data_IF_608981806201
#
_entry.id   IF_608981806201
#
_cell.length_a   1.000
_cell.length_b   1.000
_cell.length_c   1.000
_cell.angle_alpha   90.00
_cell.angle_beta   90.00
_cell.angle_gamma   90.00
#
_symmetry.space_group_name_H-M   'P 1'
#
loop_
_entity.id
_entity.type
_entity.pdbx_description
1 polymer ?
#
# COMPACT_ATOMS: atom_id res chain seq x y z
N UNK A 1 -30.16 -73.48 4.92
CA UNK A 1 -29.62 -74.23 5.15
C UNK A 1 -28.06 -73.15 4.71
N UNK A 2 -27.46 -72.77 5.77
CA UNK A 2 -26.13 -72.55 5.10
C UNK A 2 -25.17 -71.44 5.05
N UNK A 3 -25.28 -70.19 5.10
CA UNK A 3 -23.69 -69.94 5.83
C UNK A 3 -22.69 -69.93 5.13
N UNK A 4 -22.17 -69.09 4.33
CA UNK A 4 -21.13 -68.35 4.94
C UNK A 4 -20.85 -66.77 4.10
N UNK A 5 -20.67 -65.82 4.59
CA UNK A 5 -19.40 -64.98 4.83
C UNK A 5 -18.99 -64.20 3.33
N UNK A 6 -19.52 -62.82 3.79
CA UNK A 6 -19.00 -61.52 2.62
C UNK A 6 -17.51 -61.41 3.57
N UNK A 7 -16.43 -61.20 2.56
CA UNK A 7 -15.15 -60.28 3.32
C UNK A 7 -14.89 -59.61 1.66
N UNK A 8 -14.88 -58.02 2.88
CA UNK A 8 -14.31 -57.13 2.21
C UNK A 8 -12.70 -57.24 1.03
N UNK A 9 -12.26 -56.59 0.20
CA UNK A 9 -11.44 -56.39 -0.67
C UNK A 9 -11.56 -55.03 -0.72
N UNK A 10 -11.00 -53.72 0.14
CA UNK A 10 -10.70 -53.13 -0.07
C UNK A 10 -9.39 -52.83 0.32
N UNK A 11 -8.81 -53.45 -1.18
CA UNK A 11 -7.31 -53.29 -1.05
C UNK A 11 -6.38 -51.65 -1.39
N UNK A 12 -6.36 -51.23 0.19
CA UNK A 12 -5.67 -50.06 0.26
C UNK A 12 -4.40 -49.92 -0.36
N UNK A 13 -4.44 -49.41 -1.63
CA UNK A 13 -2.63 -49.29 -2.05
C UNK A 13 -2.03 -47.74 -1.74
N UNK A 14 -2.28 -47.73 -0.45
CA UNK A 14 -1.93 -46.36 0.39
C UNK A 14 0.05 -47.01 0.68
N UNK A 15 0.64 -47.53 -0.20
CA UNK A 15 2.22 -48.22 -0.03
C UNK A 15 3.02 -47.35 -1.30
N UNK A 16 3.43 -46.39 -1.05
CA UNK A 16 4.50 -45.33 -1.34
C UNK A 16 4.70 -43.94 -0.84
N UNK A 17 4.97 -45.17 0.69
CA UNK A 17 5.60 -43.72 1.75
C UNK A 17 7.24 -43.98 1.67
N UNK A 18 7.91 -43.37 0.33
CA UNK A 18 9.49 -43.70 0.13
C UNK A 18 9.82 -42.52 0.29
N UNK A 19 10.45 -41.98 1.38
CA UNK A 19 11.45 -40.74 0.79
C UNK A 19 11.16 -39.28 0.90
N UNK A 20 9.92 -38.99 0.78
CA UNK A 20 9.77 -37.42 0.79
C UNK A 20 8.80 -36.85 2.02
N UNK A 21 9.92 -35.88 2.73
CA UNK A 21 9.34 -35.01 3.86
C UNK A 21 8.00 -34.54 3.64
N UNK A 22 7.48 -34.78 4.14
CA UNK A 22 6.00 -34.41 4.26
C UNK A 22 5.82 -32.70 4.38
N UNK A 23 4.81 -32.07 3.78
CA UNK A 23 4.67 -30.58 3.81
C UNK A 23 4.68 -29.79 4.88
N UNK A 24 4.13 -30.58 6.12
CA UNK A 24 3.82 -29.89 7.63
C UNK A 24 5.35 -30.22 7.94
N UNK A 25 6.07 -31.39 7.83
CA UNK A 25 7.80 -30.63 8.00
C UNK A 25 8.54 -29.73 7.69
N UNK A 26 8.34 -29.47 5.65
CA UNK A 26 8.83 -28.42 5.33
C UNK A 26 8.44 -26.88 5.81
N UNK A 27 7.26 -27.18 6.10
CA UNK A 27 6.26 -25.48 6.17
C UNK A 27 7.51 -25.17 7.70
N UNK A 28 7.38 -26.22 9.05
CA UNK A 28 7.54 -25.77 9.93
C UNK A 28 9.02 -25.90 10.18
N UNK A 29 10.16 -25.82 8.91
CA UNK A 29 11.61 -25.54 8.98
C UNK A 29 11.65 -23.96 8.02
N UNK A 30 10.73 -24.00 7.40
CA UNK A 30 10.86 -22.52 6.80
C UNK A 30 10.56 -21.80 8.27
N UNK A 31 9.60 -22.08 8.73
CA UNK A 31 9.41 -20.98 10.07
C UNK A 31 10.33 -21.10 10.40
N UNK A 32 10.82 -22.02 11.25
CA UNK A 32 11.96 -21.77 11.78
C UNK A 32 13.22 -21.20 11.58
N UNK A 33 13.94 -21.53 10.40
CA UNK A 33 14.03 -20.53 9.59
C UNK A 33 14.26 -19.06 9.70
N UNK A 34 13.13 -18.99 8.79
CA UNK A 34 12.12 -17.09 8.49
C UNK A 34 12.17 -16.68 10.18
N UNK A 35 12.62 -17.17 11.14
CA UNK A 35 12.33 -16.55 12.78
C UNK A 35 13.93 -15.86 13.16
N UNK A 36 14.57 -16.67 12.53
CA UNK A 36 15.78 -16.15 12.89
C UNK A 36 16.56 -15.37 11.67
N UNK A 37 16.28 -15.18 11.07
CA UNK A 37 16.87 -14.37 9.73
C UNK A 37 16.12 -13.17 9.20
N UNK A 38 16.69 -11.81 8.81
CA UNK A 38 16.23 -10.98 8.40
C UNK A 38 15.08 -10.85 6.73
N UNK A 39 15.87 -11.96 5.98
CA UNK A 39 14.83 -11.80 4.47
C UNK A 39 15.23 -13.36 4.06
N UNK A 40 14.59 -13.63 3.05
CA UNK A 40 14.38 -15.05 2.62
C UNK A 40 15.39 -15.97 2.31
N UNK A 41 16.62 -15.12 1.66
CA UNK A 41 18.02 -15.19 1.30
C UNK A 41 18.45 -15.91 2.42
N UNK A 42 18.60 -15.15 2.98
CA UNK A 42 19.06 -15.77 4.57
C UNK A 42 18.43 -16.99 5.46
N UNK A 43 17.02 -16.58 4.97
CA UNK A 43 16.02 -18.44 5.48
C UNK A 43 16.62 -19.53 4.93
N UNK A 44 16.86 -18.76 3.39
CA UNK A 44 17.03 -20.56 2.44
C UNK A 44 18.45 -20.72 2.49
N UNK A 45 19.31 -20.13 2.91
CA UNK A 45 20.62 -20.50 3.82
C UNK A 45 20.39 -21.53 4.56
N UNK A 46 19.94 -20.75 5.63
CA UNK A 46 19.81 -21.51 6.87
C UNK A 46 18.97 -22.94 6.45
N UNK A 47 18.13 -23.27 5.58
CA UNK A 47 17.63 -24.38 4.94
C UNK A 47 18.40 -25.31 4.28
N UNK A 48 19.29 -24.75 3.22
CA UNK A 48 20.01 -25.73 2.95
C UNK A 48 21.10 -26.16 3.78
N UNK A 49 21.96 -25.61 4.93
CA UNK A 49 22.71 -25.31 5.77
C UNK A 49 22.38 -26.70 6.86
N UNK A 50 21.36 -26.32 7.43
CA UNK A 50 21.02 -26.90 8.76
C UNK A 50 19.88 -28.46 8.17
N UNK A 51 19.31 -28.19 7.22
CA UNK A 51 18.17 -28.79 6.62
C UNK A 51 18.35 -29.62 5.67
N UNK A 52 19.31 -29.41 4.29
CA UNK A 52 20.20 -29.93 3.67
C UNK A 52 19.36 -29.59 2.40
N UNK A 53 18.26 -28.85 2.51
CA UNK A 53 17.75 -28.00 1.45
C UNK A 53 18.31 -28.20 -0.02
N UNK A 54 17.57 -28.66 -1.30
CA UNK A 54 18.16 -27.70 -2.56
C UNK A 54 18.01 -26.58 -2.33
N UNK A 55 19.04 -25.62 -2.74
CA UNK A 55 19.31 -24.00 -2.54
C UNK A 55 17.85 -23.36 -3.49
N UNK A 56 17.48 -24.15 -4.59
CA UNK A 56 16.57 -23.50 -5.61
C UNK A 56 15.09 -23.69 -4.60
N UNK A 57 14.61 -24.44 -4.39
CA UNK A 57 13.74 -25.41 -3.43
C UNK A 57 13.64 -24.44 -2.22
N UNK A 58 14.73 -23.95 -1.24
CA UNK A 58 14.97 -23.61 -0.34
C UNK A 58 14.74 -21.53 -0.53
N UNK A 59 14.89 -21.39 -1.61
CA UNK A 59 14.73 -19.87 -2.00
C UNK A 59 13.35 -20.12 -2.05
N UNK A 60 13.19 -20.82 -2.86
CA UNK A 60 11.42 -20.68 -3.58
C UNK A 60 10.42 -20.57 -2.33
N UNK A 61 10.95 -21.60 -1.00
CA UNK A 61 10.08 -21.70 -0.20
C UNK A 61 10.05 -20.67 0.63
N UNK A 62 11.23 -20.05 0.67
CA UNK A 62 11.63 -19.21 1.92
C UNK A 62 10.65 -17.72 1.05
N UNK A 63 10.87 -17.58 0.05
CA UNK A 63 10.41 -16.27 -0.63
C UNK A 63 8.97 -16.08 -0.40
N UNK A 64 8.58 -17.16 -0.79
CA UNK A 64 6.69 -17.87 -0.64
C UNK A 64 6.32 -17.15 0.68
N UNK A 65 7.23 -17.81 1.67
CA UNK A 65 6.86 -17.30 3.29
C UNK A 65 6.68 -16.09 3.20
N UNK A 66 7.55 -15.57 3.04
CA UNK A 66 8.35 -13.94 3.45
C UNK A 66 6.51 -13.24 2.58
N UNK A 67 6.60 -13.51 1.52
CA UNK A 67 5.36 -13.03 0.74
C UNK A 67 4.20 -12.94 1.75
N UNK A 68 3.72 -14.46 2.04
CA UNK A 68 2.90 -14.58 2.55
C UNK A 68 2.77 -13.82 4.27
N UNK A 69 3.75 -13.90 5.11
CA UNK A 69 3.97 -12.69 6.06
C UNK A 69 3.72 -11.30 5.60
N UNK A 70 4.51 -11.32 4.78
CA UNK A 70 4.03 -9.84 4.32
C UNK A 70 3.00 -9.20 4.08
N UNK A 71 1.99 -10.12 2.94
CA UNK A 71 0.66 -9.90 3.08
C UNK A 71 -0.23 -9.73 4.03
N UNK A 72 -0.04 -10.97 5.03
CA UNK A 72 -0.80 -10.87 6.72
C UNK A 72 -0.19 -9.59 6.81
N UNK A 73 0.83 -9.13 7.06
CA UNK A 73 1.24 -7.75 7.96
C UNK A 73 0.55 -6.75 7.47
N UNK A 74 0.64 -6.55 6.07
CA UNK A 74 -0.22 -5.70 5.34
C UNK A 74 -1.57 -5.39 5.43
N UNK A 75 -2.44 -7.00 5.03
CA UNK A 75 -3.90 -7.17 5.50
C UNK A 75 -3.95 -6.49 6.97
N UNK A 76 -3.27 -6.57 7.92
CA UNK A 76 -3.47 -6.22 9.29
C UNK A 76 -3.51 -4.68 9.29
N UNK A 77 -2.22 -3.77 8.77
CA UNK A 77 -2.28 -2.57 8.73
C UNK A 77 -2.90 -1.78 7.89
N UNK A 78 -3.80 -1.79 6.88
CA UNK A 78 -4.76 -1.89 5.82
C UNK A 78 -5.68 -1.72 6.50
N UNK A 79 -6.34 -3.06 7.68
CA UNK A 79 -7.46 -3.11 8.30
C UNK A 79 -7.53 -2.33 9.54
N UNK A 80 -6.61 -1.90 10.03
CA UNK A 80 -6.35 -1.21 11.11
C UNK A 80 -6.58 0.60 10.28
N UNK A 81 -6.03 0.45 9.72
CA UNK A 81 -6.00 1.92 8.52
C UNK A 81 -7.88 2.33 8.31
N UNK A 82 -8.35 1.39 8.19
CA UNK A 82 -9.94 1.57 7.83
C UNK A 82 -10.55 1.34 8.65
N UNK A 83 -10.35 0.55 9.73
CA UNK A 83 -10.71 0.97 10.90
C UNK A 83 -11.28 2.42 11.29
N UNK A 84 -10.28 2.95 11.50
CA UNK A 84 -9.56 4.32 11.78
C UNK A 84 -10.30 5.72 10.88
N UNK A 85 -10.93 4.78 9.65
CA UNK A 85 -10.95 5.70 8.34
C UNK A 85 -12.26 6.83 9.04
N UNK A 86 -12.87 6.72 10.14
CA UNK A 86 -14.19 7.93 10.58
C UNK A 86 -13.05 9.50 10.90
N UNK A 87 -11.65 8.73 11.81
CA UNK A 87 -10.35 9.62 12.34
C UNK A 87 -10.01 10.56 11.04
N UNK A 88 -9.63 9.53 10.46
CA UNK A 88 -9.18 10.26 8.98
C UNK A 88 -9.72 11.21 8.20
N UNK A 89 -11.28 11.20 8.06
CA UNK A 89 -11.58 11.63 7.01
C UNK A 89 -11.91 13.12 8.40
N UNK A 90 -11.82 13.15 9.67
CA UNK A 90 -11.96 14.45 10.72
C UNK A 90 -10.79 15.06 10.03
N UNK A 91 -9.40 14.28 10.20
CA UNK A 91 -8.09 15.19 9.99
C UNK A 91 -8.18 15.54 9.05
N UNK A 92 -8.59 15.14 7.94
CA UNK A 92 -8.66 15.73 6.27
C UNK A 92 -9.26 16.66 6.37
N UNK A 93 -10.66 17.18 6.69
CA UNK A 93 -11.48 18.04 6.67
C UNK A 93 -10.50 19.20 7.63
N UNK A 94 -10.17 18.74 8.54
CA UNK A 94 -9.73 19.91 9.80
C UNK A 94 -8.28 20.57 9.13
N UNK A 95 -6.87 19.65 8.25
CA UNK A 95 -6.61 20.12 7.44
C UNK A 95 -6.40 20.82 6.14
N UNK A 96 -7.75 20.36 5.84
CA UNK A 96 -8.53 21.37 4.59
C UNK A 96 -8.39 22.28 4.87
N UNK A 97 -8.79 23.01 5.96
CA UNK A 97 -9.50 24.31 6.94
C UNK A 97 -8.28 25.78 7.37
N UNK A 98 -6.72 24.33 7.55
CA UNK A 98 -5.74 24.79 7.76
C UNK A 98 -5.33 26.48 7.03
N UNK A 99 -5.06 27.64 7.61
CA UNK A 99 -5.01 29.07 7.09
C UNK A 99 -3.70 28.88 6.12
N UNK A 100 -2.83 28.07 6.14
CA UNK A 100 -1.42 27.67 5.57
C UNK A 100 -1.58 27.13 4.93
N UNK A 101 -2.77 26.23 4.06
CA UNK A 101 -3.14 25.44 3.00
C UNK A 101 -2.06 24.31 2.94
N UNK A 102 -0.95 24.09 3.79
CA UNK A 102 -0.40 23.17 3.73
C UNK A 102 -0.98 21.93 3.84
N UNK A 103 -1.70 20.74 3.73
CA UNK A 103 -2.43 20.10 4.02
C UNK A 103 -0.99 18.40 4.39
N UNK A 104 -0.27 18.41 3.84
CA UNK A 104 0.78 17.58 3.77
C UNK A 104 1.52 17.53 5.54
N UNK A 105 1.69 19.03 5.62
CA UNK A 105 2.65 18.66 6.89
C UNK A 105 1.41 19.20 8.05
N UNK A 106 0.30 19.26 7.65
CA UNK A 106 -1.16 19.21 9.12
C UNK A 106 -0.92 17.65 9.26
N UNK A 107 -0.88 17.01 8.23
CA UNK A 107 -1.53 15.50 8.14
C UNK A 107 -0.50 14.80 8.80
N UNK A 108 0.59 15.07 8.59
CA UNK A 108 1.74 14.56 9.45
C UNK A 108 2.64 14.72 10.45
N UNK A 109 1.25 16.27 11.35
CA UNK A 109 1.37 16.27 12.86
C UNK A 109 0.54 15.10 13.23
N UNK A 110 -0.96 14.77 12.59
CA UNK A 110 -1.40 13.41 12.97
C UNK A 110 -0.90 12.09 12.94
N UNK A 111 0.57 11.78 12.50
CA UNK A 111 1.32 10.74 12.64
C UNK A 111 1.16 10.32 11.41
N UNK A 112 0.48 10.89 9.93
CA UNK A 112 0.43 10.11 9.05
C UNK A 112 1.80 9.74 8.24
N UNK A 113 2.00 9.09 7.35
CA UNK A 113 3.48 8.90 6.83
C UNK A 113 3.28 9.67 5.48
N UNK A 114 4.33 10.20 5.11
CA UNK A 114 4.66 11.71 4.11
C UNK A 114 4.20 11.25 2.93
N UNK A 115 4.25 10.04 2.35
CA UNK A 115 3.79 9.98 0.95
C UNK A 115 2.31 9.63 1.32
N UNK A 116 1.74 9.26 2.14
CA UNK A 116 -0.22 9.08 2.01
C UNK A 116 -0.45 10.32 2.02
N UNK A 117 0.21 11.32 3.24
CA UNK A 117 -0.48 12.71 3.49
C UNK A 117 -0.30 13.72 2.05
N UNK A 118 0.79 13.58 1.39
CA UNK A 118 1.00 14.03 -0.36
C UNK A 118 -0.01 13.60 -0.99
N UNK A 119 -0.22 11.99 -1.12
CA UNK A 119 -1.45 11.75 -1.72
C UNK A 119 -2.66 11.99 -1.59
N UNK A 120 -3.13 12.07 -0.43
CA UNK A 120 -4.33 12.53 -0.01
C UNK A 120 -4.83 14.04 -0.05
N UNK A 121 -3.67 14.87 0.01
CA UNK A 121 -3.74 16.16 -0.12
C UNK A 121 -4.08 16.40 -1.63
N UNK A 122 -3.50 15.43 -2.89
CA UNK A 122 -3.07 15.53 -3.88
C UNK A 122 -4.68 14.60 -4.57
N UNK A 123 -5.29 13.95 -4.31
CA UNK A 123 -6.65 13.76 -4.06
C UNK A 123 -7.55 14.79 -3.26
N UNK A 124 -7.80 15.45 -2.62
CA UNK A 124 -8.76 16.47 -2.39
C UNK A 124 -8.07 17.55 -3.19
N UNK A 125 -7.15 17.62 -3.57
CA UNK A 125 -7.11 18.86 -4.65
C UNK A 125 -7.52 18.43 -5.76
N UNK A 126 -7.59 17.09 -6.36
CA UNK A 126 -8.31 16.55 -7.99
C UNK A 126 -9.65 16.69 -7.70
N UNK A 127 -10.30 16.33 -6.26
CA UNK A 127 -11.56 15.93 -6.05
C UNK A 127 -12.47 17.87 -6.49
N UNK A 128 -11.59 18.48 -5.79
CA UNK A 128 -11.96 20.46 -5.91
C UNK A 128 -12.13 20.87 -7.04
N UNK A 129 -11.18 20.07 -8.32
CA UNK A 129 -10.86 20.80 -9.71
C UNK A 129 -11.98 21.47 -10.18
N UNK A 130 -13.75 21.10 -9.94
CA UNK A 130 -14.32 22.23 -10.77
C UNK A 130 -14.50 23.60 -10.10
N UNK A 131 -14.11 23.60 -8.62
CA UNK A 131 -14.20 24.85 -8.00
C UNK A 131 -13.06 25.95 -8.42
N UNK A 132 -11.61 24.51 -8.43
CA UNK A 132 -10.55 25.32 -9.04
C UNK A 132 -10.89 26.29 -10.22
N UNK A 133 -11.39 25.75 -11.29
CA UNK A 133 -11.96 26.19 -12.62
C UNK A 133 -12.17 27.73 -12.20
N UNK A 134 -13.72 27.06 -11.52
CA UNK A 134 -14.31 28.85 -11.10
C UNK A 134 -13.39 29.67 -10.28
N UNK A 135 -12.57 29.82 -9.50
CA UNK A 135 -11.54 30.30 -9.01
C UNK A 135 -10.60 30.69 -9.99
N UNK A 136 -9.98 30.41 -10.51
CA UNK A 136 -8.83 30.70 -11.93
C UNK A 136 -10.05 31.87 -12.91
N UNK A 137 -11.24 31.11 -12.91
CA UNK A 137 -11.61 31.96 -14.16
C UNK A 137 -12.41 33.00 -13.14
N UNK A 138 -12.35 33.65 -12.08
CA UNK A 138 -12.63 34.92 -11.20
C UNK A 138 -11.56 35.25 -11.52
N UNK A 139 -10.15 34.92 -10.83
CA UNK A 139 -9.17 35.80 -10.90
C UNK A 139 -8.34 36.09 -12.07
N UNK A 140 -8.32 35.27 -13.06
CA UNK A 140 -8.31 35.60 -14.50
C UNK A 140 -9.23 36.71 -15.23
N UNK A 141 -10.77 37.34 -14.74
CA UNK A 141 -11.09 38.04 -15.37
C UNK A 141 -10.88 39.41 -14.40
N UNK A 142 -10.28 39.50 -13.42
CA UNK A 142 -9.65 40.73 -12.72
C UNK A 142 -8.72 40.74 -12.88
N UNK A 143 -8.41 41.97 -13.86
CA UNK A 143 -7.27 42.61 -14.38
C UNK A 143 -6.51 43.67 -13.41
N UNK A 144 -6.84 43.35 -12.42
CA UNK A 144 -5.65 44.15 -11.47
C UNK A 144 -4.54 43.47 -10.97
N UNK A 145 -4.49 41.75 -11.01
CA UNK A 145 -3.56 41.33 -10.61
C UNK A 145 -2.77 40.04 -11.48
N UNK A 146 -1.32 39.24 -11.18
CA UNK A 146 -1.49 38.14 -11.88
C UNK A 146 -2.66 37.24 -10.91
N UNK A 147 -2.95 36.14 -11.88
CA UNK A 147 -4.22 35.01 -11.55
C UNK A 147 -3.88 34.15 -10.07
N UNK A 148 -2.36 33.93 -10.40
CA UNK A 148 -1.68 33.24 -9.06
C UNK A 148 -1.34 34.25 -8.06
N UNK A 149 -1.62 35.13 -8.31
CA UNK A 149 -1.39 36.13 -6.78
C UNK A 149 -2.82 36.14 -6.53
N UNK A 150 -3.60 36.68 -6.87
CA UNK A 150 -5.50 36.36 -6.63
C UNK A 150 -5.47 35.33 -6.06
N UNK A 151 -5.21 33.86 -6.52
CA UNK A 151 -5.68 32.63 -6.11
C UNK A 151 -5.04 32.51 -4.85
N UNK A 152 -3.78 32.68 -4.49
CA UNK A 152 -3.25 32.67 -3.17
C UNK A 152 -3.32 33.91 -1.70
N UNK A 153 -3.83 35.04 -2.57
CA UNK A 153 -4.83 36.10 -1.68
C UNK A 153 -6.31 35.49 -0.91
N UNK A 154 -6.84 34.90 -2.23
CA UNK A 154 -8.24 34.70 -1.55
C UNK A 154 -8.38 33.60 -1.66
N UNK A 155 -8.12 32.89 -2.42
CA UNK A 155 -8.45 31.32 -2.20
C UNK A 155 -7.85 30.51 -1.67
N UNK A 156 -6.30 31.33 -1.04
CA UNK A 156 -5.34 30.32 -0.28
C UNK A 156 -4.30 29.25 -1.16
N UNK A 157 -4.57 29.52 -2.40
CA UNK A 157 -3.79 28.70 -3.11
C UNK A 157 -2.19 28.21 -2.23
N UNK A 158 -1.87 27.09 -2.23
CA UNK A 158 -0.31 26.90 -2.23
C UNK A 158 0.75 27.90 -3.52
N UNK A 159 2.07 28.17 -3.18
CA UNK A 159 2.78 28.47 -3.98
C UNK A 159 3.14 28.18 -4.96
N UNK A 160 3.22 26.68 -5.20
CA UNK A 160 3.24 26.00 -5.88
C UNK A 160 2.14 25.91 -7.18
N UNK A 161 1.33 25.76 -6.59
CA UNK A 161 -0.15 25.45 -6.84
C UNK A 161 -0.48 26.54 -8.44
N UNK A 162 -0.32 28.06 -7.80
CA UNK A 162 -0.73 29.17 -7.92
C UNK A 162 0.58 29.68 -9.21
N UNK A 163 2.04 29.53 -8.62
CA UNK A 163 2.92 29.70 -9.86
C UNK A 163 2.40 28.78 -11.19
N UNK A 164 1.89 27.66 -10.79
CA UNK A 164 2.14 26.52 -11.77
C UNK A 164 0.47 27.31 -12.96
N UNK A 165 -0.10 27.73 -12.23
CA UNK A 165 -1.28 28.11 -13.17
C UNK A 165 -0.63 29.69 -13.87
N UNK A 166 -0.06 30.55 -13.16
CA UNK A 166 0.70 31.31 -14.15
C UNK A 166 1.30 30.76 -14.80
N UNK A 167 1.93 30.38 -15.17
CA UNK A 167 3.17 29.26 -15.84
C UNK A 167 2.24 28.71 -17.17
N UNK A 168 0.92 27.93 -16.51
CA UNK A 168 0.19 27.59 -17.83
C UNK A 168 -0.31 28.61 -18.87
N UNK A 169 -1.43 29.68 -18.11
CA UNK A 169 -1.67 31.12 -18.75
C UNK A 169 -0.63 31.07 -19.82
N UNK A 170 0.71 31.60 -19.22
CA UNK A 170 1.71 32.46 -20.24
C UNK A 170 2.19 31.67 -21.06
N UNK A 171 2.02 30.35 -21.16
CA UNK A 171 2.30 29.33 -21.78
C UNK A 171 1.01 29.46 -23.56
N UNK A 172 -0.10 29.18 -22.54
CA UNK A 172 -1.14 29.06 -23.32
C UNK A 172 -1.80 30.74 -24.31
N UNK A 173 -1.11 31.80 -23.66
CA UNK A 173 -0.47 33.03 -24.41
C UNK A 173 0.45 33.26 -26.15
N UNK A 174 1.51 32.40 -25.63
CA UNK A 174 2.45 32.14 -26.25
C UNK A 174 1.80 31.40 -27.23
N UNK A 175 1.13 30.52 -27.24
CA UNK A 175 0.94 29.69 -28.64
C UNK A 175 -0.32 30.10 -29.19
N UNK A 176 -0.97 30.99 -28.97
CA UNK A 176 -2.12 32.32 -29.50
C UNK A 176 -1.34 32.90 -30.86
#
# INVERSE_FOLDING_TARGET
>A
MRWTKAWFAAAVTASALGCFKSAAKKAAEVRECSRITMDAKGAAQCLVLQYKWNQAAALAAATTYQQQHDSIAQLHADSTWRAEAARHKQEIAECAKDPSGDVTRCLMGYGWAEARAAATEDSVWRHDAPKHRQEIATCTRQRKMQAGSCLQLYYKWSPPRALAVDDSIRRAQMRR
#
